data_IF_336280607547
#
_entry.id   IF_336280607547
#
_cell.length_a   1.000
_cell.length_b   1.000
_cell.length_c   1.000
_cell.angle_alpha   90.00
_cell.angle_beta   90.00
_cell.angle_gamma   90.00
#
_symmetry.space_group_name_H-M   'P 1'
#
loop_
_entity.id
_entity.type
_entity.pdbx_description
1 polymer ?
#
# COMPACT_ATOMS: atom_id res chain seq x y z
N UNK A 1 -0.30 -4.98 1.55
CA UNK A 1 0.42 -3.62 1.25
C UNK A 1 1.90 -4.01 1.68
N UNK A 2 3.01 -3.43 1.07
CA UNK A 2 4.32 -3.48 1.52
C UNK A 2 3.57 -2.12 3.11
N UNK A 3 4.37 -2.26 4.11
CA UNK A 3 3.97 -1.99 5.54
C UNK A 3 4.19 -0.62 5.05
N UNK A 4 3.37 0.47 5.76
CA UNK A 4 3.64 1.91 5.53
C UNK A 4 4.76 2.56 6.64
N UNK A 5 5.41 1.60 7.48
CA UNK A 5 6.22 2.02 8.50
C UNK A 5 7.62 1.96 7.51
N UNK A 6 7.79 0.80 7.34
CA UNK A 6 9.25 0.61 6.48
C UNK A 6 9.13 1.31 5.30
N UNK A 7 8.21 1.83 4.63
CA UNK A 7 8.43 2.04 3.38
C UNK A 7 8.29 3.54 3.36
N UNK A 8 7.94 4.34 4.85
CA UNK A 8 8.21 5.50 4.87
C UNK A 8 9.62 5.57 5.57
N UNK A 9 10.25 4.69 6.32
CA UNK A 9 11.58 4.70 6.30
C UNK A 9 12.58 5.25 5.44
N UNK A 10 12.27 3.56 4.41
CA UNK A 10 12.88 3.97 2.95
C UNK A 10 12.92 5.10 2.46
N UNK A 11 12.18 5.42 2.24
CA UNK A 11 11.57 7.08 1.38
C UNK A 11 12.62 8.40 2.63
N UNK A 12 12.11 7.75 3.45
CA UNK A 12 13.60 9.00 4.14
C UNK A 12 15.65 8.83 3.81
N UNK A 13 15.34 7.59 3.96
CA UNK A 13 16.87 7.26 3.54
C UNK A 13 16.69 7.62 1.71
N UNK A 14 16.10 7.30 1.14
CA UNK A 14 15.97 7.98 -0.65
C UNK A 14 15.95 9.14 -0.88
N UNK A 15 15.24 10.05 0.33
CA UNK A 15 15.49 11.72 -0.17
C UNK A 15 16.74 11.89 0.38
N UNK A 16 17.34 11.86 1.32
CA UNK A 16 18.68 11.98 1.80
C UNK A 16 19.68 12.07 0.70
N UNK A 17 19.55 10.22 0.07
CA UNK A 17 20.45 9.94 -1.07
C UNK A 17 20.11 10.54 -2.04
N UNK A 18 19.12 11.15 -2.44
CA UNK A 18 18.96 11.89 -3.44
C UNK A 18 19.74 13.84 -3.61
N UNK A 19 19.35 14.09 -2.29
CA UNK A 19 20.61 15.41 -1.99
C UNK A 19 21.48 15.45 -2.01
N UNK A 20 22.41 14.21 -1.23
CA UNK A 20 23.76 13.33 -2.15
C UNK A 20 24.26 14.06 -3.82
N UNK A 21 23.00 13.64 -4.16
CA UNK A 21 22.75 13.35 -5.70
C UNK A 21 23.30 14.86 -6.16
N UNK A 22 21.81 15.85 -5.90
CA UNK A 22 21.74 16.77 -6.42
C UNK A 22 22.76 18.14 -5.78
N UNK A 23 23.63 17.43 -4.61
CA UNK A 23 24.33 18.21 -4.27
C UNK A 23 26.08 18.19 -4.91
N UNK A 24 26.24 16.79 -5.21
CA UNK A 24 27.34 16.67 -6.23
C UNK A 24 27.42 16.68 -7.84
N UNK A 25 26.18 17.34 -8.19
CA UNK A 25 25.90 17.74 -9.67
C UNK A 25 26.12 15.95 -10.24
N UNK A 26 26.10 14.89 -9.64
CA UNK A 26 26.34 13.84 -10.45
C UNK A 26 25.08 13.10 -10.31
N UNK A 27 24.72 12.10 -11.71
CA UNK A 27 23.13 11.35 -12.13
C UNK A 27 23.70 9.42 -11.69
N UNK A 28 25.06 9.24 -11.51
CA UNK A 28 24.92 7.95 -11.50
C UNK A 28 25.90 8.09 -10.38
N UNK A 29 25.82 6.98 -9.75
CA UNK A 29 26.49 6.47 -8.22
C UNK A 29 27.69 6.49 -8.36
N UNK A 30 28.57 5.65 -9.87
CA UNK A 30 29.68 5.20 -9.85
C UNK A 30 30.29 6.71 -9.92
N UNK A 31 30.08 8.00 -10.17
CA UNK A 31 30.98 9.34 -10.55
C UNK A 31 30.62 10.14 -8.92
N UNK A 32 30.07 9.65 -7.80
CA UNK A 32 30.30 10.22 -6.80
C UNK A 32 31.58 10.03 -6.24
N UNK A 33 31.94 10.92 -5.01
CA UNK A 33 33.33 10.68 -4.23
C UNK A 33 32.78 9.15 -3.67
N UNK A 34 33.73 9.22 -3.16
CA UNK A 34 33.76 7.73 -1.87
C UNK A 34 33.27 8.37 -0.89
N UNK A 35 33.62 9.40 -0.39
CA UNK A 35 32.73 9.72 1.18
C UNK A 35 31.08 9.96 0.47
N UNK A 36 30.84 10.53 -0.70
CA UNK A 36 29.39 10.62 -0.73
C UNK A 36 28.84 8.86 -0.88
N UNK A 37 29.39 8.18 -1.33
CA UNK A 37 28.59 7.00 -1.90
C UNK A 37 28.78 6.14 -0.01
N UNK A 38 29.76 6.31 0.77
CA UNK A 38 29.97 5.61 1.67
C UNK A 38 28.74 6.25 2.69
N UNK A 39 28.66 7.59 2.74
CA UNK A 39 27.52 8.12 3.41
C UNK A 39 25.84 7.58 3.61
N UNK A 40 26.31 7.59 1.52
CA UNK A 40 24.42 6.78 1.29
C UNK A 40 24.56 5.47 1.85
N UNK A 41 25.57 4.53 1.77
CA UNK A 41 25.52 3.30 1.98
C UNK A 41 24.82 2.96 4.01
N UNK A 42 25.63 3.98 4.70
CA UNK A 42 25.99 3.94 6.17
C UNK A 42 24.36 4.64 6.88
N UNK A 43 24.02 5.34 5.88
CA UNK A 43 22.87 6.00 5.95
C UNK A 43 21.71 4.46 6.08
N UNK A 44 21.90 3.61 4.92
CA UNK A 44 20.93 2.42 4.74
C UNK A 44 21.01 1.85 6.09
N UNK A 45 22.38 1.63 6.31
CA UNK A 45 22.51 0.23 7.68
C UNK A 45 21.74 0.87 8.20
N UNK A 46 21.84 2.54 8.79
CA UNK A 46 21.29 3.03 10.15
C UNK A 46 19.75 3.35 10.22
N UNK A 47 19.34 3.01 9.55
CA UNK A 47 17.85 3.72 8.66
C UNK A 47 16.92 2.72 9.52
N UNK A 48 17.21 1.13 9.74
CA UNK A 48 16.64 0.48 11.02
C UNK A 48 15.52 -0.55 10.26
N UNK A 49 16.32 -0.89 8.80
CA UNK A 49 15.19 -1.69 8.09
C UNK A 49 16.70 -2.79 8.22
N UNK A 50 15.62 -4.28 7.75
CA UNK A 50 16.78 -5.64 7.73
C UNK A 50 17.62 -5.20 6.53
N UNK A 51 18.95 -5.34 6.69
CA UNK A 51 19.89 -5.83 5.77
C UNK A 51 20.28 -7.17 5.69
N UNK A 52 20.24 -7.51 4.31
CA UNK A 52 20.76 -8.72 3.89
C UNK A 52 22.31 -8.46 3.25
N UNK A 53 23.00 -9.53 3.49
CA UNK A 53 24.21 -9.62 2.92
C UNK A 53 24.65 -11.15 2.63
N UNK A 54 24.82 -10.84 0.48
CA UNK A 54 24.97 -12.21 0.19
C UNK A 54 25.71 -13.59 1.08
N UNK A 55 26.16 -13.02 2.19
CA UNK A 55 27.20 -14.47 2.47
C UNK A 55 28.04 -15.20 2.21
N UNK A 56 28.54 -14.90 1.26
CA UNK A 56 30.14 -15.07 0.47
C UNK A 56 31.35 -14.28 1.54
N UNK A 57 32.13 -14.86 2.02
CA UNK A 57 33.59 -14.63 2.89
C UNK A 57 34.09 -13.10 2.31
N UNK A 58 33.55 -12.90 1.02
CA UNK A 58 34.40 -11.57 0.60
C UNK A 58 33.24 -10.69 -0.02
N UNK A 59 32.38 -10.64 0.41
CA UNK A 59 31.26 -9.17 0.19
C UNK A 59 30.82 -8.80 -1.13
N UNK A 60 30.12 -8.98 -1.62
CA UNK A 60 29.49 -8.77 -3.28
C UNK A 60 28.61 -7.52 -3.43
N UNK A 61 27.52 -7.89 -2.11
CA UNK A 61 26.79 -6.11 -2.32
C UNK A 61 25.90 -6.68 -0.48
N UNK A 62 25.66 -5.47 -0.47
CA UNK A 62 24.59 -5.48 0.44
C UNK A 62 23.25 -4.69 0.31
N UNK A 63 21.85 -5.59 0.84
CA UNK A 63 20.57 -4.59 0.15
C UNK A 63 19.42 -4.81 1.44
N UNK A 64 19.12 -3.79 1.14
CA UNK A 64 17.38 -3.90 1.84
C UNK A 64 16.19 -4.52 1.32
N UNK A 65 15.90 -4.86 1.45
CA UNK A 65 14.36 -5.51 0.76
C UNK A 65 12.98 -5.22 1.36
N UNK A 66 12.10 -4.53 1.08
CA UNK A 66 10.74 -4.67 2.36
C UNK A 66 9.68 -5.29 1.01
N UNK A 67 8.91 -5.80 1.12
CA UNK A 67 7.95 -6.69 0.58
C UNK A 67 6.26 -7.38 1.17
N UNK A 68 5.42 -6.91 0.28
CA UNK A 68 4.13 -7.97 0.89
C UNK A 68 3.68 -9.21 0.25
N UNK A 69 2.74 -9.39 -0.07
CA UNK A 69 2.35 -10.80 -0.94
C UNK A 69 2.84 -10.67 -2.48
N UNK A 70 2.37 -9.86 -3.27
CA UNK A 70 2.70 -8.97 -4.42
C UNK A 70 3.33 -7.94 -5.50
N UNK A 71 4.33 -7.06 -3.98
CA UNK A 71 5.21 -6.39 -4.30
C UNK A 71 6.40 -6.30 -3.69
N UNK A 72 7.12 -6.13 -4.02
CA UNK A 72 8.67 -5.98 -3.60
C UNK A 72 9.48 -4.21 -4.40
N UNK A 73 10.15 -4.10 -3.13
CA UNK A 73 11.01 -2.85 -3.42
C UNK A 73 12.35 -3.28 -3.00
N UNK A 74 13.49 -3.14 -3.51
CA UNK A 74 14.90 -3.43 -2.97
C UNK A 74 15.69 -2.47 -3.28
N UNK A 75 16.53 -2.32 -2.40
CA UNK A 75 18.12 -1.10 -2.57
C UNK A 75 19.09 -2.29 -2.60
N UNK A 76 20.08 -2.06 -3.53
CA UNK A 76 21.29 -2.86 -3.55
C UNK A 76 22.63 -2.42 -3.85
N UNK A 77 23.44 -1.96 -2.78
CA UNK A 77 24.96 -1.64 -2.71
C UNK A 77 26.11 -2.73 -3.25
N UNK A 78 26.79 -2.33 -4.26
CA UNK A 78 27.55 -3.39 -4.94
C UNK A 78 29.41 -2.82 -4.64
N UNK A 79 29.72 -3.81 -4.25
CA UNK A 79 31.04 -3.36 -4.30
C UNK A 79 32.11 -4.94 -5.31
N UNK A 80 33.34 -4.17 -5.58
CA UNK A 80 34.48 -5.29 -5.93
C UNK A 80 35.14 -5.24 -5.25
N UNK A 81 35.51 -5.34 -3.93
CA UNK A 81 35.99 -6.51 -3.21
C UNK A 81 35.61 -7.78 -3.03
N UNK A 82 37.35 -8.37 -2.76
CA UNK A 82 37.32 -9.26 -2.02
C UNK A 82 37.40 -9.97 -0.72
N UNK A 83 37.46 -8.95 0.25
CA UNK A 83 37.46 -8.88 1.50
C UNK A 83 36.32 -7.95 2.10
N UNK A 84 35.38 -8.71 3.12
CA UNK A 84 34.78 -7.68 3.79
C UNK A 84 35.10 -6.45 4.16
N UNK A 85 36.56 -6.10 4.52
CA UNK A 85 36.90 -5.22 5.25
C UNK A 85 36.74 -3.99 4.16
N UNK A 86 37.52 -4.39 2.75
CA UNK A 86 37.36 -3.71 2.10
C UNK A 86 35.77 -3.00 1.21
N UNK A 87 35.45 -3.11 1.71
CA UNK A 87 33.99 -3.23 0.98
C UNK A 87 33.44 -1.97 0.72
N UNK A 88 33.91 -0.73 1.94
CA UNK A 88 33.78 0.92 2.12
C UNK A 88 34.92 1.27 0.69
N UNK A 89 36.05 0.47 1.01
CA UNK A 89 36.77 1.15 -0.22
C UNK A 89 36.30 0.84 -1.62
N UNK A 90 35.91 -0.24 -2.31
CA UNK A 90 35.46 -0.44 -3.15
C UNK A 90 34.18 -0.63 -3.75
N UNK A 91 33.60 -0.01 -2.64
CA UNK A 91 32.28 0.70 -3.50
C UNK A 91 31.78 0.82 -4.74
N UNK A 92 30.66 0.24 -5.83
CA UNK A 92 30.76 0.89 -6.72
C UNK A 92 29.73 1.24 -7.61
N UNK A 93 28.46 0.48 -7.01
CA UNK A 93 27.16 0.00 -7.60
C UNK A 93 26.01 0.41 -6.71
N UNK A 94 25.39 0.87 -7.04
CA UNK A 94 23.91 1.11 -6.59
C UNK A 94 22.93 0.90 -7.41
N UNK A 95 21.61 -0.34 -7.06
CA UNK A 95 20.41 -0.41 -7.84
C UNK A 95 19.37 -0.65 -7.02
N UNK A 96 18.31 0.50 -7.88
CA UNK A 96 17.21 -0.11 -6.61
C UNK A 96 16.35 -0.94 -7.93
N UNK A 97 15.25 -1.53 -6.61
CA UNK A 97 13.85 -2.06 -7.61
C UNK A 97 12.85 -2.37 -7.27
N UNK A 98 12.07 -2.27 -8.03
CA UNK A 98 10.48 -2.09 -7.90
C UNK A 98 9.79 -3.68 -8.54
N UNK A 99 9.22 -4.51 -8.17
CA UNK A 99 9.14 -5.74 -8.63
C UNK A 99 9.80 -5.96 -9.40
N UNK A 100 10.07 -5.85 -10.64
CA UNK A 100 10.58 -6.64 -11.89
C UNK A 100 11.26 -5.23 -12.70
N UNK A 101 10.95 -3.74 -12.34
CA UNK A 101 11.75 -2.55 -12.56
C UNK A 101 12.73 -2.45 -11.77
N UNK A 102 14.23 -2.26 -12.57
CA UNK A 102 15.40 -1.70 -12.45
C UNK A 102 15.36 -0.63 -12.50
N UNK A 103 16.24 0.12 -11.87
CA UNK A 103 16.27 1.63 -11.59
C UNK A 103 17.82 1.11 -11.18
N UNK A 104 18.14 2.03 -12.24
CA UNK A 104 19.98 1.69 -12.12
C UNK A 104 20.82 3.24 -11.78
N UNK A 105 21.87 3.39 -11.20
CA UNK A 105 22.32 4.51 -11.01
C UNK A 105 24.02 3.82 -11.56
N UNK A 106 24.64 2.33 -12.32
CA UNK A 106 25.29 2.45 -12.73
C UNK A 106 25.96 1.20 -13.18
N UNK A 107 25.70 0.38 -14.24
CA UNK A 107 26.56 -0.61 -15.02
C UNK A 107 25.84 -0.99 -16.43
N UNK A 108 25.26 -0.73 -16.20
CA UNK A 108 23.99 -0.86 -17.95
C UNK A 108 22.62 -0.02 -17.45
N UNK A 109 22.91 0.98 -18.62
CA UNK A 109 21.52 1.84 -18.73
C UNK A 109 20.03 0.51 -18.82
N UNK A 110 19.68 1.47 -17.32
CA UNK A 110 18.15 0.88 -17.60
C UNK A 110 17.16 2.48 -17.94
N UNK A 111 16.29 2.71 -18.49
CA UNK A 111 15.04 3.78 -18.49
C UNK A 111 14.80 4.28 -17.39
N UNK A 112 15.24 4.34 -16.46
CA UNK A 112 14.33 4.66 -15.44
C UNK A 112 15.97 5.16 -13.92
N UNK A 113 15.65 6.22 -13.87
CA UNK A 113 16.68 6.96 -13.11
C UNK A 113 16.00 6.67 -11.48
N UNK A 114 17.45 7.22 -10.45
CA UNK A 114 17.01 7.04 -9.50
C UNK A 114 16.22 8.14 -8.98
N UNK A 115 15.78 9.27 -9.11
CA UNK A 115 14.76 10.14 -9.26
C UNK A 115 13.47 9.62 -9.22
N UNK A 116 13.30 8.83 -9.97
CA UNK A 116 12.26 7.69 -10.98
C UNK A 116 12.21 6.94 -9.48
N UNK A 117 13.01 6.14 -9.19
CA UNK A 117 12.42 5.27 -8.04
C UNK A 117 12.12 6.05 -6.64
N UNK A 118 12.35 7.42 -6.04
CA UNK A 118 12.36 8.22 -5.32
C UNK A 118 10.72 8.47 -5.54
N UNK A 119 10.38 9.30 -6.75
CA UNK A 119 9.27 9.62 -7.09
C UNK A 119 8.39 8.54 -6.80
N UNK A 120 8.51 7.32 -7.04
CA UNK A 120 7.77 5.89 -6.88
C UNK A 120 7.31 5.59 -5.67
N UNK A 121 8.43 5.63 -4.64
CA UNK A 121 7.93 5.58 -3.02
C UNK A 121 7.54 6.90 -2.24
N UNK A 122 7.80 7.64 -2.86
CA UNK A 122 6.53 9.49 -3.00
C UNK A 122 4.93 8.74 -3.16
N UNK A 123 5.02 8.66 -4.28
CA UNK A 123 3.76 7.69 -5.02
C UNK A 123 2.98 6.79 -3.76
N UNK A 124 3.86 5.89 -3.32
CA UNK A 124 2.85 4.62 -2.86
C UNK A 124 3.26 5.25 -1.43
N UNK A 125 3.93 6.49 -0.83
CA UNK A 125 3.63 6.74 0.88
C UNK A 125 2.31 7.31 0.29
N UNK A 126 2.37 8.46 -0.59
CA UNK A 126 0.96 9.57 -1.10
C UNK A 126 -0.03 9.16 -1.45
N UNK A 127 -0.18 7.78 -1.96
CA UNK A 127 -1.63 7.18 -2.80
C UNK A 127 -2.27 6.64 -1.51
N UNK A 128 -3.43 8.06 -0.83
CA UNK A 128 -4.31 7.51 -0.32
C UNK A 128 -5.70 6.74 -1.01
N UNK A 129 -5.80 5.95 -0.16
CA UNK A 129 -6.96 4.72 -0.66
C UNK A 129 -8.24 5.42 -0.87
N UNK A 130 -8.71 5.76 -2.10
CA UNK A 130 -10.13 6.47 -2.39
C UNK A 130 -10.69 5.69 -1.67
N UNK A 131 -12.08 5.59 -1.09
CA UNK A 131 -12.79 5.42 -0.17
C UNK A 131 -14.51 6.19 -0.56
N UNK A 132 -14.86 5.23 -1.38
CA UNK A 132 -16.02 5.30 -2.24
C UNK A 132 -17.34 4.66 -0.97
N UNK A 133 -18.23 5.67 -0.91
CA UNK A 133 -19.28 4.96 -0.26
C UNK A 133 -20.49 5.12 -0.76
N UNK A 134 -20.82 3.57 -1.27
CA UNK A 134 -21.95 3.50 -2.52
C UNK A 134 -23.47 2.60 -1.10
N UNK A 135 -23.11 3.34 0.11
CA UNK A 135 -24.35 2.82 0.62
C UNK A 135 -25.46 4.04 0.94
N UNK A 136 -26.96 3.93 1.51
CA UNK A 136 -27.30 4.99 1.45
C UNK A 136 -27.29 6.33 2.43
N UNK A 137 -26.35 6.02 3.15
CA UNK A 137 -25.84 6.88 4.61
C UNK A 137 -24.84 7.09 4.69
N UNK A 138 -23.98 8.07 5.25
CA UNK A 138 -22.89 8.59 5.44
C UNK A 138 -22.36 7.59 6.45
N UNK A 139 -20.92 6.85 6.21
CA UNK A 139 -20.42 6.48 7.01
C UNK A 139 -19.26 6.87 8.00
N UNK A 140 -19.55 7.06 9.49
CA UNK A 140 -18.27 7.44 10.25
C UNK A 140 -17.55 6.37 11.24
N UNK A 141 -16.49 6.47 10.95
CA UNK A 141 -15.32 6.05 10.90
C UNK A 141 -14.76 6.61 12.42
N UNK A 142 -14.69 5.42 13.58
CA UNK A 142 -14.15 5.67 14.99
C UNK A 142 -13.05 5.02 15.25
N UNK A 143 -12.13 5.82 16.05
CA UNK A 143 -11.04 5.02 16.64
C UNK A 143 -11.19 4.18 18.06
N UNK A 144 -10.09 3.61 18.27
CA UNK A 144 -10.35 1.91 18.99
C UNK A 144 -10.99 2.63 20.05
N UNK A 145 -10.76 3.74 20.73
CA UNK A 145 -11.85 4.05 21.90
C UNK A 145 -13.30 3.92 21.90
N UNK A 146 -13.79 4.05 20.29
CA UNK A 146 -15.17 4.57 19.64
C UNK A 146 -15.85 5.88 20.42
N UNK A 147 -14.88 6.52 20.72
CA UNK A 147 -15.55 7.87 20.99
C UNK A 147 -14.61 9.47 19.98
N UNK A 148 -13.92 9.11 19.38
CA UNK A 148 -12.77 9.62 19.16
C UNK A 148 -12.86 9.78 17.19
N UNK A 149 -13.61 10.66 16.53
CA UNK A 149 -13.94 10.48 14.88
C UNK A 149 -12.76 10.39 14.09
N UNK A 150 -12.41 9.90 13.59
CA UNK A 150 -11.53 9.53 12.28
C UNK A 150 -11.42 10.03 11.23
N UNK A 151 -12.93 9.70 10.76
CA UNK A 151 -13.51 9.99 9.10
C UNK A 151 -14.81 10.14 9.16
N UNK A 152 -15.42 10.55 8.13
CA UNK A 152 -16.99 10.80 7.85
C UNK A 152 -17.24 10.92 6.28
N UNK A 153 -17.28 9.60 5.28
CA UNK A 153 -17.19 8.95 4.28
C UNK A 153 -18.69 9.57 3.56
N UNK A 154 -19.40 10.32 2.82
CA UNK A 154 -20.63 10.87 2.58
C UNK A 154 -20.78 9.83 1.60
N UNK A 155 -22.26 9.52 1.77
CA UNK A 155 -22.66 8.35 0.45
C UNK A 155 -22.56 9.49 -1.10
N UNK A 156 -21.68 8.42 -2.18
CA UNK A 156 -21.23 8.92 -3.16
C UNK A 156 -22.16 8.10 -4.29
N UNK A 157 -23.45 7.58 -3.99
CA UNK A 157 -24.26 6.53 -4.61
C UNK A 157 -24.46 6.05 -4.07
N UNK A 158 -25.39 4.73 -4.72
CA UNK A 158 -25.74 3.59 -3.89
C UNK A 158 -25.60 2.78 -4.95
N UNK A 159 -25.04 1.50 -4.82
CA UNK A 159 -24.71 -0.07 -5.14
C UNK A 159 -25.46 -0.94 -4.30
N UNK A 160 -26.42 -1.57 -5.23
CA UNK A 160 -27.64 -2.53 -4.50
C UNK A 160 -28.01 -3.67 -5.48
N UNK A 161 -27.45 -5.02 -5.30
CA UNK A 161 -27.70 -6.64 -5.31
C UNK A 161 -29.69 -5.84 -6.14
N UNK A 162 -30.02 -6.77 -7.03
CA UNK A 162 -31.76 -6.71 -7.66
C UNK A 162 -31.97 -7.71 -6.71
N UNK A 163 -33.42 -6.97 -5.71
CA UNK A 163 -34.00 -7.72 -5.01
C UNK A 163 -35.53 -8.60 -6.12
N UNK A 164 -35.77 -9.12 -5.83
CA UNK A 164 -37.09 -10.14 -6.14
C UNK A 164 -38.00 -10.66 -5.06
N UNK A 165 -38.87 -10.38 -4.95
CA UNK A 165 -40.01 -11.18 -4.34
C UNK A 165 -41.37 -11.19 -4.84
N UNK A 166 -41.09 -13.07 -4.66
CA UNK A 166 -42.74 -13.87 -4.63
C UNK A 166 -43.32 -13.99 -3.56
N UNK A 167 -44.83 -13.86 -3.28
CA UNK A 167 -45.83 -13.71 -2.51
C UNK A 167 -45.86 -15.32 -2.26
N UNK A 168 -46.33 -15.37 -1.09
CA UNK A 168 -45.99 -16.93 -0.30
C UNK A 168 -47.16 -17.23 0.45
N UNK A 169 -48.59 -16.39 0.10
CA UNK A 169 -49.40 -16.35 1.11
C UNK A 169 -49.48 -15.22 2.40
N UNK A 170 -50.22 -15.81 3.60
CA UNK A 170 -50.24 -14.75 4.84
C UNK A 170 -49.88 -15.86 5.95
N UNK A 171 -49.26 -15.22 7.04
CA UNK A 171 -49.23 -16.14 8.39
C UNK A 171 -50.12 -14.83 9.28
N UNK A 172 -51.34 -15.86 9.79
CA UNK A 172 -52.12 -14.74 10.91
C UNK A 172 -52.44 -13.56 9.83
N UNK A 173 -52.64 -13.06 8.84
CA UNK A 173 -52.82 -11.92 8.14
C UNK A 173 -52.04 -11.42 7.38
N UNK A 174 -50.71 -11.93 8.27
CA UNK A 174 -49.41 -10.94 7.65
C UNK A 174 -49.14 -11.89 6.15
N UNK A 175 -48.83 -10.70 5.17
CA UNK A 175 -47.93 -11.14 4.40
C UNK A 175 -46.95 -11.83 4.01
N UNK A 176 -46.42 -12.94 3.31
CA UNK A 176 -45.10 -13.40 3.63
C UNK A 176 -44.57 -13.76 2.08
N UNK A 177 -43.32 -13.14 1.93
CA UNK A 177 -42.92 -13.44 0.76
C UNK A 177 -41.50 -13.94 0.55
N UNK A 178 -41.29 -14.93 -0.44
CA UNK A 178 -39.60 -15.51 -0.87
C UNK A 178 -38.90 -14.02 -1.10
N UNK A 179 -37.92 -13.81 -0.75
CA UNK A 179 -36.96 -12.94 -1.34
C UNK A 179 -35.75 -13.49 -2.31
N UNK A 180 -35.44 -13.06 -3.46
CA UNK A 180 -34.15 -13.55 -4.02
C UNK A 180 -33.04 -12.09 -4.14
N UNK A 181 -32.18 -12.14 -4.44
CA UNK A 181 -30.67 -11.38 -4.76
C UNK A 181 -30.45 -11.76 -5.88
N UNK A 182 -30.55 -10.83 -6.81
CA UNK A 182 -30.25 -11.00 -8.22
C UNK A 182 -28.57 -9.65 -8.45
N UNK A 183 -28.40 -9.97 -9.65
CA UNK A 183 -26.73 -9.25 -9.94
C UNK A 183 -26.73 -7.33 -9.74
N UNK A 184 -26.04 -7.14 -9.78
CA UNK A 184 -25.74 -5.82 -8.90
C UNK A 184 -25.96 -4.89 -9.92
N UNK A 185 -26.66 -3.69 -9.31
CA UNK A 185 -26.41 -2.78 -9.96
C UNK A 185 -26.01 -1.62 -9.17
N UNK A 186 -25.69 -0.46 -9.94
CA UNK A 186 -25.19 0.81 -9.52
C UNK A 186 -23.50 0.66 -9.39
N UNK A 187 -23.20 -0.74 -9.19
CA UNK A 187 -21.50 -0.61 -9.17
C UNK A 187 -20.62 -0.13 -9.60
N UNK A 188 -19.85 0.84 -9.57
CA UNK A 188 -18.79 1.31 -10.95
C UNK A 188 -17.69 -0.36 -11.09
N UNK A 189 -17.14 0.14 -12.02
CA UNK A 189 -15.74 -1.00 -12.56
C UNK A 189 -15.00 -0.99 -11.85
N UNK A 190 -13.72 -1.88 -10.89
CA UNK A 190 -12.75 -1.31 -9.94
C UNK A 190 -11.95 -0.61 -10.71
N UNK A 191 -11.07 0.21 -9.53
CA UNK A 191 -10.46 1.64 -10.14
C UNK A 191 -9.16 1.62 -9.29
N UNK A 192 -7.99 1.61 -9.78
CA UNK A 192 -6.82 1.73 -8.99
C UNK A 192 -6.83 3.12 -7.79
N UNK A 193 -6.19 2.15 -6.61
CA UNK A 193 -5.77 2.87 -5.20
C UNK A 193 -7.31 3.14 -4.59
N UNK A 194 -8.33 2.57 -5.38
CA UNK A 194 -10.21 2.37 -4.74
C UNK A 194 -11.03 1.45 -4.25
N UNK A 195 -11.22 2.01 -3.14
CA UNK A 195 -12.40 1.25 -2.54
C UNK A 195 -13.55 1.24 -2.63
N UNK A 196 -14.84 0.43 -2.15
CA UNK A 196 -16.27 1.00 -2.22
C UNK A 196 -16.57 0.39 -1.16
N UNK A 197 -17.55 1.22 -0.58
CA UNK A 197 -17.81 0.46 0.58
C UNK A 197 -19.53 0.07 0.36
N UNK A 198 -19.93 -1.11 0.34
CA UNK A 198 -21.23 -1.10 0.11
C UNK A 198 -22.30 -2.43 0.97
N UNK A 199 -23.09 -2.41 0.57
CA UNK A 199 -24.17 -3.10 1.96
C UNK A 199 -23.89 -4.84 1.57
N UNK A 200 -23.65 -5.58 2.90
CA UNK A 200 -23.28 -6.93 2.80
C UNK A 200 -23.79 -7.59 1.52
N UNK A 201 -25.92 -7.66 1.27
CA UNK A 201 -26.01 -8.68 0.29
C UNK A 201 -25.31 -7.88 -1.46
N UNK A 202 -25.26 -6.80 -1.05
CA UNK A 202 -23.98 -5.89 -2.97
C UNK A 202 -22.87 -6.71 -2.53
N UNK A 203 -21.87 -7.01 -1.51
CA UNK A 203 -20.77 -7.50 -1.40
C UNK A 203 -21.21 -9.17 -2.06
N UNK A 204 -21.43 -9.59 -1.00
CA UNK A 204 -22.20 -11.44 -1.35
C UNK A 204 -22.51 -11.34 -2.82
N UNK A 205 -23.62 -10.42 -3.71
CA UNK A 205 -24.01 -10.82 -4.87
C UNK A 205 -22.60 -10.18 -6.27
N UNK A 206 -21.23 -10.45 -5.34
CA UNK A 206 -20.19 -9.67 -6.32
C UNK A 206 -19.08 -10.11 -6.04
N UNK A 207 -18.71 -11.36 -5.31
CA UNK A 207 -17.85 -12.11 -4.35
C UNK A 207 -16.42 -11.79 -5.24
N UNK A 208 -16.76 -11.93 -6.42
CA UNK A 208 -14.96 -12.14 -7.03
C UNK A 208 -14.79 -10.50 -7.49
N UNK A 209 -15.19 -9.36 -6.67
CA UNK A 209 -14.50 -8.38 -6.49
C UNK A 209 -13.76 -8.19 -5.39
N UNK A 210 -12.44 -8.05 -5.25
CA UNK A 210 -11.74 -7.36 -4.24
C UNK A 210 -11.85 -6.64 -3.89
N UNK A 211 -12.28 -5.18 -3.86
CA UNK A 211 -12.32 -3.57 -3.81
C UNK A 211 -13.65 -3.58 -3.16
N UNK A 212 -14.62 -4.68 -2.45
CA UNK A 212 -15.57 -4.09 -1.91
C UNK A 212 -15.70 -4.29 -0.44
N UNK A 213 -15.81 -3.45 0.17
CA UNK A 213 -15.46 -3.65 1.69
C UNK A 213 -17.30 -3.40 2.42
N UNK A 214 -17.45 -3.93 3.20
CA UNK A 214 -18.70 -3.38 4.37
C UNK A 214 -17.80 -3.20 5.34
N UNK A 215 -19.03 -2.30 6.26
CA UNK A 215 -19.05 -1.51 7.60
C UNK A 215 -18.54 -2.72 8.66
N UNK A 216 -17.53 -2.41 9.67
CA UNK A 216 -17.42 -3.62 10.86
C UNK A 216 -17.12 -3.17 12.11
N UNK A 217 -17.61 -3.90 13.21
CA UNK A 217 -17.16 -3.42 14.48
C UNK A 217 -18.21 -2.08 14.48
N UNK A 218 -19.36 -1.94 14.75
CA UNK A 218 -20.11 -1.13 15.00
C UNK A 218 -20.52 -0.18 16.09
N UNK A 219 -20.41 0.87 16.51
CA UNK A 219 -20.18 1.58 17.38
C UNK A 219 -21.47 1.85 17.48
N UNK A 220 -22.30 1.74 18.47
CA UNK A 220 -23.71 2.36 19.11
C UNK A 220 -23.38 3.51 19.93
N UNK A 221 -24.51 4.36 20.25
CA UNK A 221 -25.12 4.98 21.29
C UNK A 221 -25.96 3.85 22.49
N UNK A 222 -26.04 5.00 23.60
CA UNK A 222 -26.49 3.89 24.74
C UNK A 222 -28.33 3.68 24.55
N UNK A 223 -29.03 4.17 23.37
CA UNK A 223 -30.50 3.45 23.00
C UNK A 223 -29.99 2.73 21.87
N UNK A 224 -28.83 2.38 21.65
CA UNK A 224 -28.93 0.99 20.69
C UNK A 224 -28.80 1.78 19.27
N UNK A 225 -28.70 3.12 18.73
CA UNK A 225 -28.64 3.76 17.70
C UNK A 225 -27.11 3.34 17.07
N UNK A 226 -26.97 2.86 15.66
CA UNK A 226 -25.73 2.91 14.93
C UNK A 226 -25.32 4.30 14.84
N UNK A 227 -24.19 4.73 15.04
CA UNK A 227 -23.30 6.20 15.35
C UNK A 227 -22.31 6.06 13.51
N UNK A 228 -21.52 4.86 13.75
CA UNK A 228 -20.71 4.70 12.73
C UNK A 228 -20.48 3.23 13.02
N UNK A 229 -18.68 3.13 12.83
CA UNK A 229 -18.03 1.54 12.93
C UNK A 229 -16.91 2.00 13.15
N UNK A 230 -16.08 1.20 13.70
CA UNK A 230 -14.28 1.36 13.84
C UNK A 230 -13.37 0.17 12.77
N UNK A 231 -14.19 -0.14 11.51
CA UNK A 231 -13.42 -1.00 11.06
C UNK A 231 -14.15 -1.39 9.81
N UNK A 232 -13.01 -2.00 8.94
CA UNK A 232 -13.95 -2.34 7.29
C UNK A 232 -13.85 -3.78 7.12
N UNK A 233 -14.65 -4.52 6.41
CA UNK A 233 -14.60 -6.04 6.57
C UNK A 233 -14.95 -6.67 5.05
N UNK A 234 -14.20 -7.14 4.87
CA UNK A 234 -14.58 -8.37 3.09
C UNK A 234 -15.46 -9.59 3.67
N UNK A 235 -16.08 -9.92 2.76
CA UNK A 235 -16.99 -10.78 2.61
C UNK A 235 -15.98 -11.97 2.04
N UNK A 236 -16.27 -13.01 2.56
CA UNK A 236 -15.60 -14.74 2.33
C UNK A 236 -16.28 -15.55 1.33
#
# INVERSE_FOLDING_TARGET
>A
MIKKEELNVLLGWAKEAQKIFAESGETEFKELRRREKIAMLHALEECGLEIETDGDSDGSSESVTIKDETTSISVVFFSAAYDPDDFDDNLNGLQCNFDDKMFDSGYDKSDLTFDGFVDLIVNMTQSDVTIINLTPHAVTFYAADGETIVNTVPSSGVARAEQSRESMGDINGIPVSKTGYGKVEGLPKPAENTIYIVSVLTAQAAKERNDLYIVDDIVRDTSGQILGCKALARIM
#
